data_IF_320434865078
#
_entry.id   IF_320434865078
#
_cell.length_a   1.000
_cell.length_b   1.000
_cell.length_c   1.000
_cell.angle_alpha   90.00
_cell.angle_beta   90.00
_cell.angle_gamma   90.00
#
_symmetry.space_group_name_H-M   'P 1'
#
loop_
_entity.id
_entity.type
_entity.pdbx_description
1 polymer ?
#
# COMPACT_ATOMS: atom_id res chain seq x y z
N UNK A 1 -9.29 -42.38 -19.61
CA UNK A 1 -9.73 -40.88 -19.97
C UNK A 1 -11.03 -40.38 -20.50
N UNK A 2 -11.57 -41.20 -21.52
CA UNK A 2 -12.81 -41.06 -22.09
C UNK A 2 -14.05 -41.45 -21.48
N UNK A 3 -14.10 -42.24 -20.54
CA UNK A 3 -14.91 -43.19 -19.31
C UNK A 3 -15.32 -42.33 -18.35
N UNK A 4 -13.97 -41.14 -18.14
CA UNK A 4 -13.85 -40.41 -16.89
C UNK A 4 -14.54 -38.89 -16.64
N UNK A 5 -15.83 -38.81 -15.90
CA UNK A 5 -16.07 -37.19 -15.38
C UNK A 5 -15.64 -36.91 -14.24
N UNK A 6 -15.64 -35.33 -14.49
CA UNK A 6 -15.11 -34.76 -12.65
C UNK A 6 -16.25 -34.64 -12.32
N UNK A 7 -15.68 -35.10 -10.96
CA UNK A 7 -16.97 -35.03 -9.76
C UNK A 7 -17.67 -33.30 -9.97
N UNK A 8 -18.89 -32.80 -9.87
CA UNK A 8 -19.21 -31.38 -9.64
C UNK A 8 -18.78 -30.65 -8.55
N UNK A 9 -18.93 -29.31 -8.16
CA UNK A 9 -18.85 -28.83 -7.28
C UNK A 9 -17.12 -28.92 -6.42
N UNK A 10 -16.10 -29.37 -7.31
CA UNK A 10 -14.66 -29.17 -6.50
C UNK A 10 -14.33 -27.98 -7.12
N UNK A 11 -13.38 -27.32 -5.59
CA UNK A 11 -13.36 -26.24 -5.26
C UNK A 11 -11.66 -25.99 -6.12
N UNK A 12 -11.56 -24.88 -7.02
CA UNK A 12 -10.25 -25.13 -7.61
C UNK A 12 -9.57 -24.19 -6.28
N UNK A 13 -8.41 -25.06 -6.43
CA UNK A 13 -6.96 -24.65 -4.88
C UNK A 13 -6.08 -23.67 -5.82
N UNK A 14 -5.71 -23.84 -6.61
CA UNK A 14 -4.52 -23.41 -7.24
C UNK A 14 -4.31 -21.84 -7.40
N UNK A 15 -3.89 -20.90 -8.04
CA UNK A 15 -4.11 -19.43 -8.32
C UNK A 15 -3.80 -19.39 -9.70
N UNK A 16 -5.40 -18.91 -10.37
CA UNK A 16 -5.81 -18.10 -11.40
C UNK A 16 -4.45 -17.43 -11.95
N UNK A 17 -4.78 -17.64 -13.42
CA UNK A 17 -3.55 -17.30 -14.38
C UNK A 17 -4.17 -15.72 -14.60
N UNK A 18 -3.54 -14.63 -15.07
CA UNK A 18 -4.10 -13.56 -15.53
C UNK A 18 -5.07 -13.14 -16.07
N UNK A 19 -5.61 -13.61 -17.21
CA UNK A 19 -6.43 -13.86 -18.12
C UNK A 19 -7.94 -14.80 -16.97
N UNK A 20 -7.62 -15.83 -16.59
CA UNK A 20 -8.51 -16.55 -15.85
C UNK A 20 -8.96 -15.49 -14.47
N UNK A 21 -8.35 -14.87 -14.13
CA UNK A 21 -8.44 -14.01 -12.94
C UNK A 21 -9.46 -12.41 -13.31
N UNK A 22 -9.27 -12.19 -14.70
CA UNK A 22 -9.62 -10.64 -15.05
C UNK A 22 -11.26 -11.25 -15.72
N UNK A 23 -11.28 -12.84 -16.46
CA UNK A 23 -12.29 -13.38 -16.19
C UNK A 23 -13.57 -13.32 -15.06
N UNK A 24 -13.08 -13.99 -14.02
CA UNK A 24 -13.49 -13.99 -12.61
C UNK A 24 -14.00 -12.64 -12.18
N UNK A 25 -13.48 -11.75 -12.27
CA UNK A 25 -13.50 -10.49 -11.72
C UNK A 25 -14.55 -9.76 -12.63
N UNK A 26 -14.62 -10.05 -13.82
CA UNK A 26 -15.72 -9.43 -15.25
C UNK A 26 -16.78 -10.28 -14.61
N UNK A 27 -17.05 -11.40 -14.26
CA UNK A 27 -18.40 -11.72 -13.83
C UNK A 27 -18.91 -11.66 -12.72
N UNK A 28 -17.95 -11.53 -11.30
CA UNK A 28 -18.61 -11.52 -10.02
C UNK A 28 -18.51 -9.60 -9.55
N UNK A 29 -18.33 -9.06 -10.95
CA UNK A 29 -18.56 -7.53 -11.05
C UNK A 29 -19.89 -7.45 -10.89
N UNK A 30 -21.15 -6.84 -9.55
CA UNK A 30 -22.20 -6.82 -10.00
C UNK A 30 -22.03 -5.42 -8.95
N UNK A 31 -22.94 -4.12 -9.58
CA UNK A 31 -23.37 -2.97 -8.93
C UNK A 31 -24.10 -3.11 -7.91
N UNK A 32 -24.40 -2.23 -6.74
CA UNK A 32 -24.95 -2.53 -5.25
C UNK A 32 -26.06 -3.07 -5.60
N UNK A 33 -26.95 -2.25 -6.57
CA UNK A 33 -28.52 -2.40 -6.36
C UNK A 33 -28.79 -4.27 -6.91
N UNK A 34 -27.65 -4.82 -8.49
CA UNK A 34 -27.78 -6.23 -8.73
C UNK A 34 -28.10 -6.89 -7.69
N UNK A 35 -26.75 -6.52 -6.95
CA UNK A 35 -26.59 -7.43 -5.61
C UNK A 35 -27.01 -7.10 -4.33
N UNK A 36 -28.10 -6.53 -4.18
CA UNK A 36 -28.84 -6.03 -3.21
C UNK A 36 -30.10 -7.05 -3.86
N UNK A 37 -30.74 -6.49 -5.00
CA UNK A 37 -31.66 -7.32 -5.25
C UNK A 37 -31.32 -9.14 -5.41
N UNK A 38 -29.91 -9.57 -5.41
CA UNK A 38 -29.58 -10.78 -5.53
C UNK A 38 -30.24 -11.64 -4.14
N UNK A 39 -29.54 -10.41 -3.15
CA UNK A 39 -29.34 -11.23 -1.88
C UNK A 39 -30.92 -11.31 -1.18
N UNK A 40 -31.66 -10.18 -1.58
CA UNK A 40 -33.18 -10.36 -1.28
C UNK A 40 -34.01 -11.42 -1.38
N UNK A 41 -33.70 -11.79 -3.63
CA UNK A 41 -34.23 -12.80 -3.75
C UNK A 41 -34.01 -14.09 -2.99
N UNK A 42 -32.27 -14.23 -2.55
CA UNK A 42 -31.78 -15.47 -1.98
C UNK A 42 -32.36 -15.61 -1.18
N UNK A 43 -32.65 -14.65 -0.19
CA UNK A 43 -32.94 -15.20 1.57
C UNK A 43 -35.00 -15.16 0.95
N UNK A 44 -35.36 -14.36 0.46
CA UNK A 44 -37.01 -14.39 0.07
C UNK A 44 -37.64 -15.59 -0.40
N UNK A 45 -36.82 -16.23 -1.47
CA UNK A 45 -37.32 -17.24 -2.51
C UNK A 45 -36.63 -19.10 -1.35
N UNK A 46 -37.54 -19.73 -1.17
CA UNK A 46 -37.29 -21.10 -0.73
C UNK A 46 -36.72 -21.93 -1.97
N UNK A 47 -36.11 -21.25 -2.75
CA UNK A 47 -35.34 -22.14 -3.99
C UNK A 47 -33.78 -22.07 -3.45
N UNK A 48 -33.21 -20.80 -2.61
CA UNK A 48 -31.72 -21.02 -2.72
C UNK A 48 -31.44 -21.29 -1.16
N UNK A 49 -32.04 -20.35 0.02
CA UNK A 49 -31.62 -20.38 1.42
C UNK A 49 -32.40 -21.09 2.08
N UNK A 50 -33.43 -21.30 1.63
CA UNK A 50 -34.88 -22.38 2.44
C UNK A 50 -34.94 -21.44 3.80
N UNK A 51 -34.40 -20.74 4.26
CA UNK A 51 -34.76 -20.25 5.79
C UNK A 51 -36.42 -20.38 6.34
N UNK A 52 -37.04 -20.01 5.71
CA UNK A 52 -38.81 -19.96 6.15
C UNK A 52 -38.87 -21.47 6.50
N UNK A 53 -38.53 -22.46 5.63
CA UNK A 53 -38.72 -24.11 5.87
C UNK A 53 -37.52 -24.90 6.00
N UNK A 54 -36.41 -24.49 7.00
CA UNK A 54 -35.40 -25.07 7.02
C UNK A 54 -35.98 -25.52 8.96
N UNK A 55 -36.24 -26.82 8.98
CA UNK A 55 -36.80 -27.56 9.90
C UNK A 55 -36.08 -27.14 11.12
N UNK A 56 -34.16 -27.06 11.47
CA UNK A 56 -33.43 -26.83 12.30
C UNK A 56 -34.30 -25.58 12.67
N UNK A 57 -33.91 -24.29 12.04
CA UNK A 57 -34.70 -23.46 12.32
C UNK A 57 -35.44 -22.85 13.24
N UNK A 58 -36.36 -23.88 12.80
CA UNK A 58 -37.96 -23.85 13.98
C UNK A 58 -37.75 -25.01 15.18
N UNK A 59 -37.02 -25.53 14.64
CA UNK A 59 -36.89 -26.24 15.84
C UNK A 59 -36.33 -25.59 17.27
N UNK A 60 -35.52 -24.55 17.02
CA UNK A 60 -34.45 -23.79 17.58
C UNK A 60 -35.12 -22.51 17.99
N UNK A 61 -36.34 -22.28 16.96
CA UNK A 61 -37.63 -21.14 17.28
C UNK A 61 -36.90 -19.23 16.41
N UNK A 62 -35.87 -20.19 15.84
CA UNK A 62 -35.45 -19.04 14.92
C UNK A 62 -36.31 -18.57 13.25
N UNK A 63 -36.61 -17.33 13.67
CA UNK A 63 -36.56 -16.82 12.18
C UNK A 63 -35.91 -15.68 11.73
N UNK A 64 -35.64 -15.40 10.55
CA UNK A 64 -35.34 -14.48 9.80
C UNK A 64 -36.03 -13.70 9.00
N UNK A 65 -36.20 -12.47 8.67
CA UNK A 65 -36.74 -11.48 8.44
C UNK A 65 -35.91 -11.24 7.09
N UNK A 66 -36.76 -11.42 6.10
CA UNK A 66 -35.83 -10.93 4.42
C UNK A 66 -36.14 -9.78 4.34
N UNK A 67 -36.24 -8.34 5.03
CA UNK A 67 -36.15 -7.51 4.71
C UNK A 67 -34.87 -7.11 5.36
N UNK A 68 -33.57 -6.60 4.84
CA UNK A 68 -32.25 -5.87 4.88
C UNK A 68 -32.32 -4.69 6.23
N UNK A 69 -32.03 -5.15 7.25
CA UNK A 69 -31.93 -3.65 8.41
C UNK A 69 -31.52 -2.45 7.58
N UNK A 70 -32.70 -1.57 8.31
CA UNK A 70 -32.07 -0.19 7.88
C UNK A 70 -30.98 0.55 8.75
N UNK A 71 -30.07 0.88 8.26
CA UNK A 71 -29.63 1.02 9.60
C UNK A 71 -29.08 2.95 9.12
N UNK A 72 -29.74 3.81 10.11
CA UNK A 72 -28.94 5.26 9.45
C UNK A 72 -27.47 5.86 9.57
N UNK A 73 -27.18 6.51 8.29
CA UNK A 73 -25.55 6.64 8.23
C UNK A 73 -25.46 8.45 8.25
N UNK A 74 -23.95 8.36 8.18
CA UNK A 74 -23.62 9.96 8.35
C UNK A 74 -22.76 10.33 7.64
N UNK A 75 -22.71 11.16 6.65
CA UNK A 75 -21.93 11.61 5.18
C UNK A 75 -20.68 12.57 6.44
N UNK A 76 -19.35 12.18 6.47
CA UNK A 76 -18.39 13.24 6.95
C UNK A 76 -18.04 14.51 6.12
N UNK A 77 -17.44 15.35 6.23
CA UNK A 77 -17.14 16.33 5.59
C UNK A 77 -15.55 15.53 5.07
N UNK A 78 -15.14 16.08 3.82
CA UNK A 78 -14.27 14.95 2.66
C UNK A 78 -13.20 17.25 3.44
N UNK A 79 -11.76 16.34 3.90
CA UNK A 79 -10.79 17.32 4.23
C UNK A 79 -10.06 18.25 2.86
N UNK A 80 -9.95 18.98 2.94
CA UNK A 80 -9.05 20.03 2.06
C UNK A 80 -7.26 19.34 2.29
N UNK A 81 -7.20 18.97 0.99
CA UNK A 81 -5.55 18.67 0.36
C UNK A 81 -4.94 19.83 0.22
N UNK A 82 -3.84 19.88 1.05
CA UNK A 82 -2.83 21.57 0.34
C UNK A 82 -2.27 21.27 -0.53
N UNK A 83 -1.99 21.62 -1.35
CA UNK A 83 -0.78 21.64 -2.94
C UNK A 83 0.00 22.76 -3.08
N UNK A 84 0.79 22.75 -3.79
CA UNK A 84 1.33 23.66 -4.43
C UNK A 84 0.98 24.57 -5.56
N UNK A 85 0.59 25.62 -5.74
CA UNK A 85 0.15 25.89 -7.10
C UNK A 85 0.92 26.24 -8.27
N UNK A 86 0.38 27.08 -9.31
CA UNK A 86 1.67 27.11 -10.41
C UNK A 86 2.74 28.01 -10.08
N UNK A 87 1.85 28.97 -9.43
CA UNK A 87 3.21 30.19 -8.30
C UNK A 87 3.81 29.96 -7.68
N UNK A 88 3.74 28.61 -6.58
CA UNK A 88 4.47 27.75 -6.28
C UNK A 88 4.04 28.37 -4.43
N UNK A 89 2.58 29.21 -4.71
CA UNK A 89 1.85 29.14 -3.32
C UNK A 89 1.37 28.38 -2.94
N UNK A 90 0.91 27.75 -1.93
CA UNK A 90 0.48 26.53 -0.77
C UNK A 90 -1.11 26.86 -1.27
N UNK A 91 -1.97 26.22 -1.81
CA UNK A 91 -3.41 26.51 -1.76
C UNK A 91 -4.24 25.06 -1.42
N UNK A 92 -5.30 25.20 -0.45
CA UNK A 92 -6.09 24.11 -0.26
C UNK A 92 -7.38 23.59 -1.54
N UNK A 93 -7.10 21.90 -1.92
CA UNK A 93 -7.84 21.54 -2.75
C UNK A 93 -9.12 20.66 -2.35
N UNK A 94 -10.18 21.18 -3.05
CA UNK A 94 -11.63 20.25 -2.28
C UNK A 94 -11.25 19.15 -3.18
N UNK A 95 -11.57 17.99 -2.22
CA UNK A 95 -11.81 16.91 -2.51
C UNK A 95 -13.28 16.41 -2.67
N UNK A 96 -13.66 15.80 -4.15
CA UNK A 96 -14.63 15.61 -4.43
C UNK A 96 -14.99 13.95 -4.33
N UNK A 97 -15.94 13.52 -3.72
CA UNK A 97 -16.03 11.72 -3.82
C UNK A 97 -15.04 11.36 -3.79
N UNK A 98 -13.91 11.44 -2.57
CA UNK A 98 -12.79 11.10 -2.42
C UNK A 98 -11.46 11.24 -3.60
N UNK A 99 -12.08 11.90 -4.00
CA UNK A 99 -10.81 12.17 -5.48
C UNK A 99 -10.29 13.76 -5.61
N UNK A 100 -9.37 13.92 -6.39
CA UNK A 100 -8.76 15.34 -5.78
C UNK A 100 -7.51 15.20 -8.00
N UNK A 101 -7.87 16.31 -7.99
CA UNK A 101 -7.43 16.29 -9.63
C UNK A 101 -5.56 17.47 -9.74
N UNK A 102 -4.78 16.98 -9.21
CA UNK A 102 -3.21 17.38 -9.50
C UNK A 102 -3.04 18.09 -10.87
N UNK A 103 -3.70 18.58 -11.75
CA UNK A 103 -3.75 18.81 -12.97
C UNK A 103 -2.50 20.15 -12.59
N UNK A 104 -2.17 20.70 -12.84
CA UNK A 104 -1.39 22.39 -13.07
C UNK A 104 -0.84 22.23 -11.09
N UNK A 105 -1.09 21.50 -10.54
CA UNK A 105 -0.74 21.70 -9.38
C UNK A 105 0.79 20.90 -8.85
N UNK A 106 1.46 21.08 -8.21
CA UNK A 106 2.84 20.10 -7.62
C UNK A 106 2.71 19.83 -6.00
N UNK A 107 3.58 18.78 -5.58
CA UNK A 107 3.49 18.58 -4.09
C UNK A 107 4.18 19.22 -3.42
N UNK A 108 3.93 19.32 -1.87
CA UNK A 108 4.39 20.61 -1.34
C UNK A 108 5.68 20.96 -0.67
N UNK A 109 6.45 19.15 -0.85
CA UNK A 109 7.67 19.35 -0.80
C UNK A 109 8.26 18.27 -1.33
N UNK A 110 9.22 18.62 -2.36
CA UNK A 110 9.90 17.42 -3.21
C UNK A 110 11.40 17.47 -2.69
N UNK A 111 11.65 16.20 -2.21
CA UNK A 111 13.47 16.58 -1.87
C UNK A 111 14.05 16.07 -3.02
N UNK A 112 15.29 17.01 -3.11
CA UNK A 112 16.42 16.93 -4.38
C UNK A 112 16.56 15.17 -4.51
N UNK A 113 16.69 14.60 -5.89
CA UNK A 113 17.17 13.45 -6.21
C UNK A 113 18.53 13.86 -7.04
N UNK A 114 19.59 13.75 -6.43
CA UNK A 114 21.01 14.37 -7.15
C UNK A 114 21.45 13.33 -7.83
N UNK A 115 20.87 12.28 -8.22
CA UNK A 115 21.97 11.12 -9.01
C UNK A 115 20.74 9.92 -8.99
N UNK A 116 20.51 9.16 -10.27
CA UNK A 116 19.73 8.69 -10.94
C UNK A 116 20.33 8.00 -12.27
N UNK A 117 19.86 6.61 -12.59
CA UNK A 117 19.72 6.02 -14.01
C UNK A 117 18.44 5.22 -14.48
N UNK A 118 19.12 5.01 -15.71
CA UNK A 118 17.52 4.14 -16.56
C UNK A 118 18.18 2.87 -16.65
N UNK A 119 17.23 1.82 -15.76
CA UNK A 119 17.59 0.45 -16.52
C UNK A 119 16.73 -0.01 -17.03
N UNK A 120 16.82 -0.41 -18.45
CA UNK A 120 15.92 -1.13 -19.62
C UNK A 120 16.18 -2.62 -19.50
N UNK A 121 15.14 -3.22 -19.04
CA UNK A 121 14.90 -4.88 -19.38
C UNK A 121 14.44 -4.95 -20.40
N UNK A 122 14.09 -4.39 -21.30
CA UNK A 122 13.42 -4.60 -22.53
C UNK A 122 14.54 -4.07 -23.55
N UNK A 123 13.92 -5.32 -25.17
CA UNK A 123 14.56 -4.98 -26.28
C UNK A 123 14.35 -2.68 -26.75
N UNK A 124 14.93 -1.92 -26.49
CA UNK A 124 15.29 -0.56 -26.94
C UNK A 124 16.53 -0.41 -27.60
N UNK A 125 16.24 0.14 -28.47
CA UNK A 125 17.68 1.10 -29.06
C UNK A 125 18.24 1.52 -28.20
N UNK A 126 19.80 1.70 -28.26
CA UNK A 126 20.01 3.44 -27.36
C UNK A 126 19.66 4.84 -27.45
N UNK A 127 18.70 4.73 -28.65
CA UNK A 127 18.69 6.05 -28.86
C UNK A 127 16.96 6.59 -28.22
N UNK A 128 16.35 5.17 -28.76
CA UNK A 128 14.78 5.12 -28.38
C UNK A 128 15.13 5.54 -26.29
N UNK A 129 15.98 4.70 -25.78
CA UNK A 129 16.18 4.65 -24.27
C UNK A 129 16.34 5.54 -23.51
N UNK A 130 17.59 6.35 -24.37
CA UNK A 130 17.31 7.52 -24.22
C UNK A 130 16.65 8.80 -24.39
N UNK A 131 15.89 8.88 -25.35
CA UNK A 131 14.72 9.62 -25.63
C UNK A 131 13.62 9.37 -24.32
N UNK A 132 13.09 8.46 -24.35
CA UNK A 132 12.19 8.42 -23.19
C UNK A 132 12.45 8.88 -21.89
N UNK A 133 14.24 7.86 -21.53
CA UNK A 133 14.78 8.81 -20.13
C UNK A 133 14.63 10.31 -20.06
N UNK A 134 14.82 10.79 -21.54
CA UNK A 134 14.73 12.32 -21.38
C UNK A 134 13.30 12.67 -21.15
N UNK A 135 12.64 12.16 -21.92
CA UNK A 135 10.75 12.69 -21.75
C UNK A 135 10.59 12.63 -20.32
N UNK A 136 10.56 11.49 -19.54
CA UNK A 136 10.14 11.20 -18.56
C UNK A 136 11.25 12.34 -17.55
N UNK A 137 12.23 12.64 -17.58
CA UNK A 137 12.97 13.37 -16.50
C UNK A 137 12.12 14.82 -16.75
N UNK A 138 11.75 15.09 -17.98
CA UNK A 138 11.54 16.70 -18.30
C UNK A 138 9.67 16.60 -17.84
N UNK A 139 9.08 15.83 -18.14
CA UNK A 139 7.68 15.44 -17.56
C UNK A 139 7.78 15.55 -15.49
N UNK A 140 8.75 14.63 -15.41
CA UNK A 140 8.74 15.07 -13.79
C UNK A 140 9.01 16.29 -12.75
N UNK A 141 10.16 16.88 -13.55
CA UNK A 141 10.44 17.84 -12.89
C UNK A 141 9.05 18.86 -13.17
N UNK A 142 8.35 18.89 -14.60
CA UNK A 142 7.18 19.65 -14.65
C UNK A 142 6.32 19.33 -13.28
N UNK A 143 6.41 18.04 -13.27
CA UNK A 143 5.03 17.49 -11.92
C UNK A 143 5.82 18.39 -10.71
N UNK A 144 6.88 18.81 -10.56
CA UNK A 144 7.65 19.32 -9.09
C UNK A 144 8.75 18.52 -8.56
N UNK A 145 9.07 17.19 -9.62
CA UNK A 145 10.11 16.27 -9.09
C UNK A 145 11.55 17.16 -9.51
N UNK A 146 11.93 17.34 -8.04
CA UNK A 146 13.26 18.32 -8.04
C UNK A 146 14.71 16.89 -8.17
N UNK A 147 14.71 16.57 -9.55
CA UNK A 147 15.67 15.87 -10.03
C UNK A 147 16.93 16.50 -10.54
N UNK A 148 18.18 16.14 -10.34
CA UNK A 148 19.25 16.19 -11.30
C UNK A 148 19.60 16.11 -12.33
N UNK A 149 19.95 17.57 -12.92
CA UNK A 149 19.88 17.84 -14.54
C UNK A 149 21.40 17.03 -15.00
N UNK A 150 21.22 16.11 -16.32
CA UNK A 150 22.84 16.01 -16.99
C UNK A 150 22.47 16.29 -18.60
N UNK A 151 23.77 16.27 -18.94
CA UNK A 151 23.41 16.42 -20.31
C UNK A 151 22.86 15.26 -20.95
N UNK A 152 23.53 14.31 -20.60
CA UNK A 152 23.12 12.65 -20.94
C UNK A 152 22.70 11.89 -19.70
N UNK A 153 21.36 11.75 -19.49
CA UNK A 153 20.64 10.41 -18.66
C UNK A 153 21.42 9.00 -18.90
N UNK A 154 22.34 8.73 -17.70
CA UNK A 154 22.72 7.58 -17.63
C UNK A 154 21.41 6.49 -17.99
N UNK A 155 21.76 5.38 -18.85
CA UNK A 155 20.81 4.86 -19.56
C UNK A 155 21.60 3.10 -19.48
N UNK A 156 21.45 2.31 -19.36
CA UNK A 156 21.35 0.78 -19.35
C UNK A 156 20.75 -0.47 -19.89
N UNK A 157 20.81 -1.01 -21.17
CA UNK A 157 20.05 -1.78 -21.45
C UNK A 157 20.38 -2.79 -20.75
N UNK A 158 19.85 -3.80 -20.50
CA UNK A 158 19.85 -5.27 -20.64
C UNK A 158 19.26 -6.53 -20.88
N UNK A 159 19.16 -7.93 -20.85
CA UNK A 159 18.67 -8.91 -21.23
C UNK A 159 18.00 -9.49 -19.66
N UNK A 160 16.78 -9.85 -19.37
CA UNK A 160 16.43 -10.01 -18.22
C UNK A 160 15.90 -11.71 -18.24
N UNK A 161 16.06 -11.92 -19.66
CA UNK A 161 16.52 -13.80 -19.97
C UNK A 161 17.55 -14.39 -19.50
N UNK A 162 18.58 -13.88 -19.57
CA UNK A 162 20.01 -14.17 -19.40
C UNK A 162 20.35 -13.98 -17.77
N UNK A 163 20.83 -15.47 -17.35
CA UNK A 163 21.19 -15.71 -15.56
C UNK A 163 22.37 -14.23 -15.41
N UNK A 164 21.94 -14.18 -14.66
CA UNK A 164 22.53 -12.89 -13.75
C UNK A 164 23.44 -11.51 -14.49
N UNK A 165 22.44 -11.14 -15.50
CA UNK A 165 22.46 -10.30 -16.37
C UNK A 165 21.56 -9.11 -15.63
N UNK A 166 20.21 -9.36 -14.76
CA UNK A 166 19.50 -8.01 -14.19
C UNK A 166 20.64 -7.58 -12.78
N UNK A 167 20.69 -8.55 -12.17
CA UNK A 167 22.61 -7.95 -11.54
C UNK A 167 23.32 -7.30 -12.41
N UNK A 168 23.74 -7.30 -12.59
CA UNK A 168 25.05 -7.28 -13.63
C UNK A 168 24.53 -5.66 -14.13
N UNK A 169 23.38 -5.60 -14.81
CA UNK A 169 23.18 -4.72 -15.50
C UNK A 169 22.56 -3.42 -14.15
N UNK A 170 21.79 -3.68 -13.27
CA UNK A 170 21.58 -2.56 -12.15
C UNK A 170 22.97 -2.01 -11.76
N UNK A 171 24.15 -2.77 -11.08
CA UNK A 171 24.91 -2.44 -11.05
C UNK A 171 26.04 -1.68 -12.30
N UNK A 172 26.06 -2.13 -13.10
CA UNK A 172 26.12 -0.68 -14.35
C UNK A 172 25.22 0.30 -14.14
N UNK A 173 23.98 0.41 -13.94
CA UNK A 173 22.96 1.14 -13.79
C UNK A 173 23.48 2.45 -12.42
N UNK A 174 23.78 1.85 -11.82
CA UNK A 174 24.23 2.31 -10.57
C UNK A 174 25.61 2.96 -10.68
N UNK A 175 26.94 2.55 -11.67
CA UNK A 175 28.32 3.09 -11.66
C UNK A 175 27.73 3.72 -12.88
N UNK A 176 26.83 4.10 -13.45
CA UNK A 176 26.68 4.89 -14.54
C UNK A 176 26.37 6.45 -14.14
N UNK A 177 25.08 6.18 -13.02
CA UNK A 177 24.65 7.40 -12.11
C UNK A 177 25.61 8.14 -11.90
N UNK A 178 26.57 7.57 -10.75
CA UNK A 178 27.72 7.64 -9.66
C UNK A 178 28.55 8.83 -10.82
N UNK A 179 29.12 7.80 -12.19
CA UNK A 179 29.90 8.58 -12.90
C UNK A 179 29.36 9.70 -13.54
N UNK A 180 28.23 9.94 -13.65
CA UNK A 180 27.27 11.11 -14.74
C UNK A 180 27.25 12.28 -13.90
N UNK A 181 26.28 11.77 -12.51
CA UNK A 181 26.52 13.11 -11.16
C UNK A 181 27.22 13.26 -10.04
N UNK A 182 28.46 12.33 -10.46
CA UNK A 182 29.57 12.61 -9.33
C UNK A 182 29.27 12.19 -8.20
N UNK A 183 27.85 11.44 -7.22
CA UNK A 183 27.56 11.84 -6.34
C UNK A 183 26.80 10.09 -6.53
N UNK A 184 26.46 9.25 -5.56
CA UNK A 184 26.03 8.21 -5.58
C UNK A 184 24.48 7.65 -5.91
N UNK A 185 24.13 7.60 -6.38
CA UNK A 185 22.80 7.17 -7.57
C UNK A 185 22.57 7.00 -6.17
N UNK A 186 20.49 7.89 -6.05
CA UNK A 186 19.73 7.50 -4.65
C UNK A 186 18.30 6.53 -5.16
N UNK A 187 18.42 6.88 -6.72
CA UNK A 187 17.16 5.89 -7.45
C UNK A 187 17.46 5.53 -8.29
N UNK A 188 17.08 4.24 -8.98
CA UNK A 188 17.60 3.63 -10.15
C UNK A 188 15.80 3.07 -10.83
N UNK A 189 15.75 3.82 -12.28
CA UNK A 189 14.37 3.60 -12.90
C UNK A 189 14.49 2.24 -13.42
N UNK A 190 13.74 1.85 -13.19
CA UNK A 190 13.88 0.39 -14.36
C UNK A 190 12.52 -0.14 -15.15
N UNK A 191 12.53 -0.13 -16.21
CA UNK A 191 11.51 -0.84 -16.83
C UNK A 191 11.71 -2.26 -17.44
N UNK A 192 10.40 -2.76 -16.80
CA UNK A 192 10.08 -4.31 -17.06
C UNK A 192 9.45 -4.30 -18.17
N UNK A 193 10.24 -5.79 -18.87
CA UNK A 193 9.46 -6.87 -19.92
C UNK A 193 8.37 -8.30 -18.78
N UNK A 194 7.32 -7.99 -19.38
CA UNK A 194 6.02 -8.51 -18.96
C UNK A 194 6.07 -9.95 -19.16
N UNK A 195 6.90 -10.50 -19.69
CA UNK A 195 7.24 -11.94 -19.86
C UNK A 195 8.46 -12.46 -18.97
N UNK A 196 9.48 -11.62 -18.61
CA UNK A 196 10.11 -11.75 -17.67
C UNK A 196 9.53 -12.04 -16.12
N UNK A 197 9.05 -13.75 -15.66
CA UNK A 197 8.52 -14.25 -14.43
C UNK A 197 9.72 -13.56 -13.49
N UNK A 198 9.27 -13.02 -12.06
CA UNK A 198 9.91 -12.73 -11.03
C UNK A 198 11.02 -11.33 -11.48
N UNK A 199 11.10 -10.71 -12.59
CA UNK A 199 12.05 -9.94 -12.59
C UNK A 199 11.97 -8.60 -11.87
N UNK A 200 10.72 -7.81 -11.33
CA UNK A 200 10.64 -6.83 -10.25
C UNK A 200 10.93 -7.25 -8.92
N UNK A 201 11.07 -9.04 -8.47
CA UNK A 201 11.50 -8.85 -6.94
C UNK A 201 13.28 -9.31 -7.51
N UNK A 202 13.34 -9.80 -8.55
CA UNK A 202 15.27 -9.76 -8.73
C UNK A 202 15.85 -8.12 -8.29
N UNK A 203 15.02 -7.21 -8.86
CA UNK A 203 15.31 -6.05 -9.02
C UNK A 203 15.01 -5.48 -7.65
N UNK A 204 14.10 -5.48 -6.92
CA UNK A 204 13.90 -5.79 -5.38
C UNK A 204 14.90 -6.28 -4.37
N UNK A 205 15.37 -7.40 -4.47
CA UNK A 205 16.16 -8.15 -3.97
C UNK A 205 17.87 -7.52 -4.42
N UNK A 206 17.85 -7.38 -5.34
CA UNK A 206 19.68 -6.70 -5.44
C UNK A 206 19.78 -4.90 -4.88
N UNK A 207 18.29 -4.35 -5.51
CA UNK A 207 18.65 -2.98 -5.31
C UNK A 207 18.59 -2.72 -3.50
N UNK A 208 17.76 -3.35 -2.75
CA UNK A 208 17.50 -3.12 -1.74
C UNK A 208 18.58 -3.76 -0.39
N UNK A 209 18.89 -5.05 -0.58
CA UNK A 209 19.30 -6.13 -0.30
C UNK A 209 20.71 -5.62 -0.57
N UNK A 210 21.91 -5.39 -1.75
CA UNK A 210 22.96 -5.87 -2.17
C UNK A 210 23.15 -4.41 -2.52
N UNK A 211 22.89 -3.36 -3.55
CA UNK A 211 23.07 -2.00 -3.78
C UNK A 211 23.26 -0.79 -2.71
N UNK A 212 21.73 -1.39 -1.64
CA UNK A 212 21.34 -0.08 -1.20
C UNK A 212 20.79 1.56 -1.90
N UNK A 213 20.23 1.55 -3.18
CA UNK A 213 19.60 1.91 -3.67
C UNK A 213 17.93 1.91 -3.65
N UNK A 214 17.48 2.88 -3.92
CA UNK A 214 15.72 2.68 -4.31
C UNK A 214 15.60 2.71 -5.87
N UNK A 215 14.53 1.78 -6.16
CA UNK A 215 14.55 1.28 -7.54
C UNK A 215 12.96 1.84 -7.54
N UNK A 216 12.13 2.17 -8.52
CA UNK A 216 11.31 2.56 -9.32
C UNK A 216 10.75 1.89 -10.25
N UNK A 217 9.97 0.99 -10.26
CA UNK A 217 9.59 -0.31 -11.50
C UNK A 217 8.21 0.14 -12.43
N UNK A 218 8.73 0.36 -13.51
CA UNK A 218 7.84 0.86 -15.00
C UNK A 218 7.38 -0.13 -15.90
N UNK A 219 6.60 -0.95 -16.30
CA UNK A 219 6.14 -1.84 -17.03
C UNK A 219 5.75 -0.99 -18.44
N UNK A 220 6.65 -1.29 -19.39
CA UNK A 220 7.30 -1.77 -20.89
C UNK A 220 5.93 -1.19 -21.73
N UNK A 221 4.80 -1.37 -21.10
CA UNK A 221 3.60 -1.21 -22.04
C UNK A 221 3.00 0.27 -22.68
N UNK A 222 3.69 1.30 -20.80
CA UNK A 222 3.44 2.89 -21.04
C UNK A 222 4.51 3.53 -21.41
N UNK A 223 5.31 2.40 -22.11
CA UNK A 223 7.04 3.19 -22.80
C UNK A 223 7.47 2.48 -24.11
N UNK A 224 6.34 1.93 -24.36
CA UNK A 224 6.69 1.62 -26.09
C UNK A 224 7.47 2.18 -27.12
N UNK A 225 7.08 3.66 -26.91
CA UNK A 225 7.91 4.87 -27.89
C UNK A 225 7.89 5.93 -26.49
N UNK A 226 8.20 7.11 -27.02
CA UNK A 226 8.30 8.41 -26.67
C UNK A 226 7.09 8.82 -26.71
N UNK A 227 6.64 8.43 -27.69
CA UNK A 227 4.99 9.26 -28.05
C UNK A 227 4.12 8.34 -27.14
N UNK A 228 3.98 7.09 -26.69
CA UNK A 228 3.36 6.46 -25.64
C UNK A 228 2.94 7.03 -24.18
N UNK A 229 4.32 7.12 -23.77
CA UNK A 229 3.68 8.10 -22.59
C UNK A 229 2.99 8.85 -22.26
N UNK A 230 1.58 8.47 -21.87
CA UNK A 230 1.08 8.89 -20.94
C UNK A 230 1.61 10.25 -19.91
N UNK A 231 0.59 11.25 -20.29
CA UNK A 231 1.46 12.34 -18.94
C UNK A 231 0.62 11.57 -17.87
N UNK A 232 -0.53 11.03 -17.74
CA UNK A 232 -1.39 10.63 -16.19
C UNK A 232 -0.29 9.18 -15.90
N UNK A 233 0.33 8.68 -16.55
CA UNK A 233 0.77 7.63 -16.22
C UNK A 233 2.22 8.31 -15.59
N UNK A 234 3.17 8.88 -16.06
CA UNK A 234 4.26 9.97 -15.49
C UNK A 234 3.85 10.76 -14.62
N UNK A 235 2.53 11.34 -14.46
CA UNK A 235 2.47 12.13 -13.10
C UNK A 235 2.01 11.09 -11.84
N UNK A 236 1.55 9.89 -11.83
CA UNK A 236 1.37 8.79 -11.29
C UNK A 236 2.47 8.21 -10.43
N UNK A 237 3.43 8.45 -11.60
CA UNK A 237 5.01 8.03 -11.21
C UNK A 237 5.70 8.50 -10.20
N UNK A 238 5.07 9.73 -11.01
CA UNK A 238 6.28 11.09 -9.88
C UNK A 238 5.75 11.11 -8.31
N UNK A 239 4.82 10.85 -8.70
CA UNK A 239 4.09 10.82 -6.93
C UNK A 239 5.05 10.01 -5.66
N UNK A 240 5.35 8.70 -6.27
CA UNK A 240 6.21 7.69 -6.03
C UNK A 240 7.41 7.96 -5.72
N UNK A 241 8.29 8.72 -6.90
CA UNK A 241 9.36 8.98 -7.10
C UNK A 241 9.85 10.15 -6.09
N UNK A 242 8.97 10.67 -5.48
CA UNK A 242 9.17 11.29 -3.93
C UNK A 242 10.01 10.60 -2.81
N UNK A 243 11.09 10.72 -2.32
CA UNK A 243 11.93 10.39 -1.04
C UNK A 243 10.71 10.29 0.14
N UNK A 244 10.16 9.30 0.45
CA UNK A 244 9.34 9.46 1.72
C UNK A 244 10.34 8.88 2.74
N UNK A 245 10.22 9.68 4.33
CA UNK A 245 11.40 9.11 5.17
C UNK A 245 10.89 7.93 6.60
N UNK A 246 11.77 7.29 6.62
CA UNK A 246 11.75 6.41 7.87
C UNK A 246 10.67 5.05 8.26
N UNK A 247 11.23 3.84 7.68
CA UNK A 247 10.34 2.20 8.71
C UNK A 247 11.27 1.95 9.36
N UNK A 248 10.75 1.44 10.21
CA UNK A 248 11.94 0.33 10.95
C UNK A 248 11.21 -1.09 11.17
N UNK A 249 11.85 -2.28 10.94
CA UNK A 249 11.62 -3.37 10.77
C UNK A 249 12.04 -4.36 12.08
N UNK A 250 11.56 -4.96 13.40
CA UNK A 250 11.70 -5.43 14.27
C UNK A 250 10.48 -6.05 15.19
N UNK A 251 10.40 -6.66 16.54
CA UNK A 251 9.16 -6.97 16.82
C UNK A 251 8.59 -5.55 17.33
N UNK A 252 7.63 -6.16 18.21
CA UNK A 252 6.27 -5.37 18.29
C UNK A 252 7.16 -3.86 19.49
N UNK A 253 7.76 -4.45 20.45
CA UNK A 253 8.59 -2.95 21.34
C UNK A 253 9.87 -2.49 20.62
N UNK A 254 10.29 -3.21 19.71
CA UNK A 254 11.46 -2.72 19.41
C UNK A 254 10.96 -1.68 18.17
N UNK A 255 10.29 -2.25 17.12
CA UNK A 255 9.26 -1.07 16.28
C UNK A 255 8.73 0.09 16.93
N UNK A 256 7.79 -0.40 18.11
CA UNK A 256 7.31 1.06 18.29
C UNK A 256 8.41 1.93 19.08
N UNK A 257 9.07 1.03 19.83
CA UNK A 257 9.88 2.29 20.36
C UNK A 257 10.78 2.94 19.41
N UNK A 258 11.45 2.30 18.30
CA UNK A 258 12.30 3.07 17.56
C UNK A 258 11.37 4.28 16.61
N UNK A 259 9.83 3.93 16.27
CA UNK A 259 9.27 4.77 15.94
C UNK A 259 9.19 6.16 17.03
N UNK A 260 9.21 5.81 18.41
CA UNK A 260 9.03 6.75 19.67
C UNK A 260 10.43 8.17 19.39
N UNK A 261 11.67 6.77 19.11
CA UNK A 261 12.30 7.48 19.24
C UNK A 261 12.85 8.42 17.56
N UNK A 262 12.43 8.19 16.19
CA UNK A 262 12.24 8.57 14.72
C UNK A 262 11.23 9.87 14.94
N UNK A 263 10.42 9.72 15.89
CA UNK A 263 9.57 11.37 16.29
C UNK A 263 10.36 12.44 17.10
N UNK A 264 10.92 11.46 17.96
CA UNK A 264 11.71 12.38 19.20
C UNK A 264 12.53 13.31 18.37
N UNK A 265 13.78 12.66 17.52
CA UNK A 265 14.75 13.27 16.86
C UNK A 265 14.05 14.18 15.18
N UNK A 266 12.72 14.29 14.89
CA UNK A 266 12.08 14.53 13.96
C UNK A 266 11.21 16.02 14.44
N UNK A 267 10.96 15.79 15.78
CA UNK A 267 10.29 16.77 16.48
C UNK A 267 10.94 17.68 17.54
N UNK A 268 12.47 18.29 17.46
CA UNK A 268 13.46 18.77 18.21
C UNK A 268 13.11 18.27 19.65
N UNK A 269 13.83 16.77 19.82
CA UNK A 269 13.63 16.01 21.04
C UNK A 269 12.35 16.30 21.88
N UNK A 270 11.15 16.87 21.29
CA UNK A 270 9.70 16.25 21.69
C UNK A 270 9.14 15.12 21.70
N UNK A 271 8.89 14.05 22.88
CA UNK A 271 8.12 12.93 22.68
C UNK A 271 6.91 13.43 22.19
N UNK A 272 6.20 12.00 21.66
CA UNK A 272 4.38 12.63 21.41
C UNK A 272 4.06 12.56 23.01
N UNK A 273 2.62 13.17 22.55
CA UNK A 273 1.75 13.04 23.64
C UNK A 273 0.35 12.04 23.49
N UNK A 274 0.62 11.74 22.26
CA UNK A 274 -0.82 10.56 22.00
C UNK A 274 -0.09 9.52 21.12
N UNK A 275 -0.42 8.98 20.49
CA UNK A 275 0.00 7.06 19.86
C UNK A 275 -1.50 6.76 19.37
N UNK A 276 -1.58 7.02 18.21
CA UNK A 276 -2.92 5.93 17.89
C UNK A 276 -2.01 5.18 16.85
N UNK A 277 -2.52 4.13 17.06
CA UNK A 277 -1.94 2.65 16.32
C UNK A 277 -3.22 1.97 15.69
N UNK A 278 -3.06 2.08 14.33
CA UNK A 278 -4.09 1.37 13.61
C UNK A 278 -3.49 -0.39 12.90
N UNK A 279 -4.31 -1.22 13.52
CA UNK A 279 -3.48 -2.78 13.07
C UNK A 279 -4.41 -3.70 12.26
N UNK A 280 -4.12 -4.17 11.05
CA UNK A 280 -4.73 -4.53 9.90
C UNK A 280 -4.62 -5.51 10.10
N UNK A 281 -5.76 -6.41 9.24
CA UNK A 281 -5.35 -8.13 9.32
C UNK A 281 -6.04 -8.71 10.52
N UNK A 282 -6.72 -8.46 11.76
CA UNK A 282 -7.11 -9.10 13.03
C UNK A 282 -8.42 -9.85 13.19
N UNK A 283 -8.50 -10.94 13.02
CA UNK A 283 -9.73 -11.32 13.50
C UNK A 283 -10.28 -11.06 14.55
N UNK A 284 -11.87 -10.98 15.16
CA UNK A 284 -12.52 -10.84 16.23
C UNK A 284 -11.96 -11.87 17.32
N UNK A 285 -11.62 -12.57 17.02
CA UNK A 285 -11.25 -14.33 18.29
C UNK A 285 -9.83 -13.83 18.50
N UNK A 286 -9.12 -12.70 17.91
CA UNK A 286 -7.75 -12.26 18.06
C UNK A 286 -7.81 -11.08 18.94
N UNK A 287 -8.75 -10.10 18.92
CA UNK A 287 -8.49 -9.17 20.14
C UNK A 287 -7.81 -9.22 21.17
N UNK A 288 -8.15 -10.33 21.98
CA UNK A 288 -7.38 -10.59 23.15
C UNK A 288 -6.23 -10.93 23.08
N UNK A 289 -5.80 -11.37 22.10
CA UNK A 289 -4.66 -11.74 21.65
C UNK A 289 -3.37 -10.31 21.85
N UNK A 290 -3.93 -9.54 20.61
CA UNK A 290 -3.35 -8.38 20.10
C UNK A 290 -3.40 -7.19 21.42
N UNK A 291 -4.21 -7.32 22.27
CA UNK A 291 -4.31 -6.84 23.38
C UNK A 291 -3.11 -6.90 23.86
N UNK A 292 -3.27 -8.42 24.63
CA UNK A 292 -2.29 -8.95 25.80
C UNK A 292 -0.69 -8.93 25.35
N UNK A 293 -0.66 -9.16 23.90
CA UNK A 293 0.77 -9.17 23.20
C UNK A 293 1.41 -7.70 22.67
N UNK A 294 0.76 -7.65 21.85
CA UNK A 294 1.35 -6.17 20.93
C UNK A 294 1.01 -4.95 21.66
N UNK A 295 -0.11 -4.31 22.06
CA UNK A 295 -0.47 -3.19 22.76
C UNK A 295 0.74 -3.37 24.36
N UNK A 296 0.61 -4.58 24.80
CA UNK A 296 1.69 -4.79 26.05
C UNK A 296 2.77 -4.38 25.52
N UNK A 297 3.57 -4.85 24.59
CA UNK A 297 5.11 -4.52 23.96
C UNK A 297 4.89 -3.12 23.86
N UNK A 298 4.12 -2.70 23.34
CA UNK A 298 3.89 -0.52 22.83
C UNK A 298 3.98 -0.16 24.77
N UNK A 299 3.61 -0.58 25.54
CA UNK A 299 3.26 -0.18 26.49
C UNK A 299 4.80 -0.33 27.30
N UNK A 300 5.51 -1.19 27.55
CA UNK A 300 6.60 -1.36 27.34
C UNK A 300 7.73 -0.69 27.02
N UNK A 301 7.83 -0.22 25.49
CA UNK A 301 8.51 0.79 24.86
C UNK A 301 8.30 2.08 25.36
N UNK A 302 6.73 2.52 25.55
CA UNK A 302 6.91 3.81 26.66
C UNK A 302 7.78 3.70 27.47
N UNK A 303 7.25 2.90 28.69
CA UNK A 303 7.99 3.03 30.14
C UNK A 303 9.62 2.84 29.92
N UNK A 304 10.11 1.77 29.04
CA UNK A 304 11.42 2.02 28.91
C UNK A 304 12.18 3.24 28.49
N UNK A 305 11.30 4.38 27.98
CA UNK A 305 11.34 5.54 27.37
C UNK A 305 11.60 6.77 28.35
N UNK A 306 10.61 6.29 29.41
CA UNK A 306 10.06 7.38 30.62
C UNK A 306 9.25 8.50 30.18
N UNK A 307 8.16 7.76 29.59
CA UNK A 307 7.26 8.39 28.68
C UNK A 307 5.99 7.43 29.25
N UNK A 308 6.15 6.78 30.46
CA UNK A 308 5.19 6.59 31.70
C UNK A 308 4.34 7.81 31.83
N UNK A 309 3.23 7.87 31.68
CA UNK A 309 2.37 9.31 32.63
C UNK A 309 2.43 10.34 31.65
N UNK A 310 3.35 10.50 30.76
CA UNK A 310 3.06 11.39 29.99
C UNK A 310 2.36 10.84 28.32
N UNK A 311 2.78 9.76 28.08
CA UNK A 311 1.71 8.53 27.06
C UNK A 311 1.16 8.68 27.96
N UNK A 312 -0.68 8.78 27.74
CA UNK A 312 -1.37 7.57 28.29
C UNK A 312 -1.70 6.19 27.35
N UNK A 313 -1.09 5.07 27.87
CA UNK A 313 -1.59 3.89 27.75
C UNK A 313 -2.44 2.84 28.58
N UNK A 314 -3.51 2.92 29.05
CA UNK A 314 -4.66 2.13 29.74
C UNK A 314 -5.23 1.31 29.44
N UNK A 315 -4.96 -0.30 29.81
CA UNK A 315 -5.37 -1.40 29.56
C UNK A 315 -7.00 -1.41 30.04
N UNK A 316 -8.16 -1.49 29.29
CA UNK A 316 -9.46 -1.90 29.95
C UNK A 316 -9.78 -2.07 28.50
N UNK A 317 -10.58 -3.69 28.96
CA UNK A 317 -11.77 -4.70 27.84
C UNK A 317 -12.39 -3.98 27.20
N UNK A 318 -13.01 -3.89 26.19
CA UNK A 318 -14.35 -4.21 25.69
C UNK A 318 -14.29 -5.11 24.88
N UNK A 319 -15.86 -5.30 24.83
CA UNK A 319 -17.10 -6.03 24.06
C UNK A 319 -18.15 -5.85 24.55
N UNK A 320 -19.53 -5.71 24.24
CA UNK A 320 -20.56 -5.13 23.91
C UNK A 320 -20.59 -3.66 24.59
N UNK A 321 -19.47 -3.25 25.08
CA UNK A 321 -18.87 -2.03 25.60
C UNK A 321 -18.24 -1.21 24.26
N UNK A 322 -17.90 -2.47 23.02
CA UNK A 322 -17.21 -2.30 22.38
C UNK A 322 -17.64 -1.10 21.33
N UNK A 323 -16.40 -0.25 21.41
CA UNK A 323 -16.45 1.36 20.35
C UNK A 323 -16.29 1.05 18.63
N UNK A 324 -16.83 0.13 18.30
CA UNK A 324 -16.47 0.23 16.88
C UNK A 324 -17.73 1.22 15.78
N UNK A 325 -16.95 1.29 14.53
CA UNK A 325 -17.60 2.43 13.37
C UNK A 325 -17.31 1.60 12.57
N UNK A 326 -18.19 1.59 11.60
CA UNK A 326 -18.33 1.31 9.61
C UNK A 326 -17.70 2.68 8.99
N UNK A 327 -16.77 2.60 8.34
CA UNK A 327 -16.42 3.60 7.15
C UNK A 327 -16.01 3.31 5.92
N UNK A 328 -17.04 3.71 5.07
CA UNK A 328 -16.67 4.00 3.65
C UNK A 328 -15.93 4.79 3.03
N UNK A 329 -14.71 5.06 3.30
CA UNK A 329 -13.68 6.21 2.67
C UNK A 329 -13.66 6.51 1.21
N UNK A 330 -13.62 5.39 0.40
CA UNK A 330 -13.34 5.64 -0.61
C UNK A 330 -14.35 5.52 -1.60
N UNK A 331 -14.40 5.59 -3.16
CA UNK A 331 -15.62 6.29 -4.02
C UNK A 331 -15.45 4.52 -4.48
N UNK A 332 -16.78 3.62 -4.63
CA UNK A 332 -16.39 2.49 -5.48
C UNK A 332 -16.46 2.97 -6.98
N UNK A 333 -15.35 2.27 -7.73
CA UNK A 333 -14.99 2.61 -9.24
C UNK A 333 -15.66 1.69 -9.61
N UNK A 334 -15.82 0.01 -8.91
CA UNK A 334 -16.44 -0.64 -9.59
C UNK A 334 -17.27 -2.06 -8.63
N UNK A 335 -18.04 -2.74 -9.13
CA UNK A 335 -18.75 -3.57 -8.13
C UNK A 335 -19.56 -2.73 -7.25
N UNK A 336 -19.57 -3.48 -5.96
CA UNK A 336 -19.97 -3.24 -4.48
C UNK A 336 -19.02 -2.97 -3.77
N UNK A 337 -18.83 -1.66 -2.95
CA UNK A 337 -17.77 -1.31 -2.13
C UNK A 337 -17.36 -1.95 -1.13
N UNK A 338 -16.15 -1.86 -0.09
CA UNK A 338 -16.32 -3.24 1.05
C UNK A 338 -16.05 -2.02 2.31
N UNK A 339 -16.82 -1.36 2.69
CA UNK A 339 -16.62 -0.92 3.70
C UNK A 339 -15.73 -1.02 4.95
N UNK A 340 -14.49 -0.35 5.54
CA UNK A 340 -13.55 -1.12 6.75
C UNK A 340 -14.23 -0.58 8.13
N UNK A 341 -14.55 -2.09 8.34
CA UNK A 341 -15.03 -2.11 9.74
C UNK A 341 -13.73 -1.99 11.19
N UNK A 342 -13.53 -0.77 11.78
CA UNK A 342 -12.30 -0.46 12.54
C UNK A 342 -13.04 -0.66 14.23
N UNK A 343 -12.41 -1.25 15.08
CA UNK A 343 -12.77 -1.99 16.38
C UNK A 343 -11.66 -0.79 17.05
N UNK A 344 -12.19 -0.28 18.06
CA UNK A 344 -10.98 -0.18 19.49
C UNK A 344 -11.17 -0.88 20.26
N UNK A 345 -9.40 -1.57 20.33
CA UNK A 345 -9.14 -2.50 21.61
C UNK A 345 -8.71 -2.13 22.46
N UNK A 346 -8.46 -0.64 22.41
CA UNK A 346 -8.09 0.18 23.79
C UNK A 346 -7.77 1.44 22.99
N UNK A 347 -8.60 2.17 23.98
CA UNK A 347 -8.15 4.06 24.12
C UNK A 347 -8.37 4.39 25.88
N UNK A 348 -6.99 5.49 25.68
CA UNK A 348 -6.79 6.02 27.15
C UNK A 348 -7.07 7.21 26.36
N UNK A 349 -6.70 8.05 25.40
CA UNK A 349 -7.06 9.40 25.13
C UNK A 349 -8.37 9.71 25.14
N UNK A 350 -9.26 8.77 25.26
CA UNK A 350 -10.90 9.22 25.15
C UNK A 350 -11.30 9.76 24.58
N UNK A 351 -10.86 9.31 23.04
CA UNK A 351 -10.74 10.65 21.46
C UNK A 351 -12.17 10.96 21.00
N UNK A 352 -13.06 10.11 21.16
CA UNK A 352 -14.62 10.29 21.16
C UNK A 352 -14.93 9.67 19.32
N UNK A 353 -15.88 9.14 19.37
CA UNK A 353 -16.26 8.43 18.44
C UNK A 353 -16.60 9.71 16.99
N UNK A 354 -16.99 10.74 17.62
CA UNK A 354 -16.67 11.92 16.20
C UNK A 354 -15.40 12.25 15.52
N UNK A 355 -14.82 12.41 16.56
CA UNK A 355 -13.09 13.02 15.56
C UNK A 355 -12.19 11.90 15.56
N UNK A 356 -12.07 10.21 16.22
CA UNK A 356 -11.96 8.84 15.26
C UNK A 356 -12.44 8.87 14.15
N UNK A 357 -13.48 8.73 14.08
CA UNK A 357 -14.15 8.52 12.41
C UNK A 357 -13.50 9.81 11.62
N UNK A 358 -13.64 10.86 12.51
CA UNK A 358 -12.98 11.93 11.04
C UNK A 358 -11.38 11.62 10.83
N UNK A 359 -10.43 11.58 11.63
CA UNK A 359 -9.19 11.33 11.84
C UNK A 359 -9.11 10.02 10.69
N UNK A 360 -9.59 8.83 10.98
CA UNK A 360 -9.99 7.82 10.04
C UNK A 360 -10.44 8.12 8.79
N UNK A 361 -10.87 9.12 8.51
CA UNK A 361 -11.52 9.40 7.19
C UNK A 361 -10.07 10.80 6.42
N UNK A 362 -9.89 11.19 7.44
CA UNK A 362 -9.45 12.21 7.05
C UNK A 362 -7.78 11.42 6.45
N UNK A 363 -7.17 10.29 7.40
CA UNK A 363 -6.35 9.83 7.10
C UNK A 363 -6.17 9.05 5.73
N UNK A 364 -7.53 8.55 5.68
CA UNK A 364 -7.23 7.80 3.81
C UNK A 364 -7.58 8.58 2.91
N UNK A 365 -7.26 10.27 3.06
CA UNK A 365 -6.91 10.87 2.00
C UNK A 365 -5.45 11.18 1.82
N UNK A 366 -4.28 10.41 2.83
CA UNK A 366 -3.00 10.91 2.98
C UNK A 366 -1.92 9.46 2.13
N UNK A 367 -2.78 8.76 1.15
CA UNK A 367 -2.22 7.93 0.15
C UNK A 367 -0.78 8.87 -0.79
N UNK A 368 0.20 8.48 -0.69
CA UNK A 368 1.30 9.05 -1.33
C UNK A 368 1.18 8.51 -2.85
N UNK A 369 0.40 7.18 -3.38
CA UNK A 369 0.29 6.86 -4.20
C UNK A 369 -0.46 6.65 -5.31
N UNK A 370 -1.61 8.21 -4.71
CA UNK A 370 -2.81 8.00 -5.44
C UNK A 370 -3.81 9.64 -5.37
N UNK A 371 -4.32 10.05 -5.96
CA UNK A 371 -5.09 11.09 -6.09
C UNK A 371 -6.34 11.04 -5.45
N UNK A 372 -6.66 10.12 -4.61
CA UNK A 372 -8.12 9.34 -4.20
C UNK A 372 -7.36 8.82 -2.60
N UNK A 373 -9.16 8.99 -1.80
CA UNK A 373 -9.29 8.53 -0.62
C UNK A 373 -9.03 6.83 -1.00
N UNK A 374 -8.17 6.07 -0.04
CA UNK A 374 -7.99 4.66 -0.14
C UNK A 374 -9.22 3.64 0.97
N UNK A 375 -9.11 2.81 1.02
CA UNK A 375 -10.10 1.89 1.50
C UNK A 375 -10.24 2.19 3.22
N UNK A 376 -8.89 2.24 3.54
CA UNK A 376 -8.32 2.29 4.89
C UNK A 376 -7.69 3.26 5.47
N UNK A 377 -6.97 3.72 6.43
CA UNK A 377 -5.90 4.61 6.75
C UNK A 377 -5.11 4.64 6.11
N UNK A 378 -3.88 5.70 5.78
CA UNK A 378 -2.86 5.71 4.89
C UNK A 378 -1.45 4.50 5.76
N UNK A 379 -1.47 4.73 7.23
CA UNK A 379 -0.67 4.04 7.67
C UNK A 379 -0.74 2.65 7.79
N UNK A 380 -1.87 2.02 7.91
CA UNK A 380 -2.56 0.59 7.90
C UNK A 380 -2.12 0.42 6.29
N UNK A 381 -2.07 0.92 5.07
CA UNK A 381 -2.32 0.45 4.15
C UNK A 381 -0.69 0.64 3.56
N UNK A 382 -0.19 1.40 4.10
CA UNK A 382 1.65 1.46 4.23
C UNK A 382 2.02 -0.12 4.64
N UNK A 383 2.16 -0.08 5.97
CA UNK A 383 2.43 -1.36 6.33
C UNK A 383 2.00 -2.61 5.72
N UNK A 384 0.84 -3.00 4.90
CA UNK A 384 0.44 -4.21 4.22
C UNK A 384 0.85 -3.74 2.93
N UNK A 385 1.36 -2.83 2.66
CA UNK A 385 2.63 -3.00 0.89
C UNK A 385 3.84 -3.17 1.27
N UNK A 386 4.51 -2.87 2.49
CA UNK A 386 5.81 -3.11 3.34
C UNK A 386 5.98 -4.87 3.36
N UNK A 387 4.94 -5.43 4.14
CA UNK A 387 5.20 -6.54 4.22
C UNK A 387 4.66 -7.62 2.95
N UNK A 388 3.89 -7.27 2.28
CA UNK A 388 3.99 -7.82 0.82
C UNK A 388 5.47 -7.86 0.37
N UNK A 389 5.97 -6.37 -0.20
CA UNK A 389 7.45 -6.34 -0.47
C UNK A 389 8.45 -7.63 0.36
N UNK A 390 8.28 -7.80 1.45
CA UNK A 390 9.61 -8.48 2.31
C UNK A 390 8.81 -9.72 1.99
N UNK A 391 8.08 -10.29 1.65
CA UNK A 391 7.81 -11.82 1.60
C UNK A 391 7.98 -11.94 0.21
N UNK A 392 8.06 -10.87 -0.88
CA UNK A 392 8.63 -11.12 -2.10
C UNK A 392 10.11 -11.21 -2.63
N UNK A 393 10.66 -10.65 -1.29
CA UNK A 393 12.14 -10.65 -1.47
C UNK A 393 12.84 -12.04 -0.91
N UNK A 394 11.98 -12.36 -0.25
CA UNK A 394 12.60 -13.89 0.34
C UNK A 394 12.50 -15.42 -0.40
N UNK A 395 11.26 -15.15 -1.62
CA UNK A 395 10.98 -16.30 -2.25
C UNK A 395 10.71 -16.91 -1.52
N UNK A 396 9.59 -17.53 -2.32
CA UNK A 396 8.62 -18.76 -1.26
C UNK A 396 9.46 -19.66 -1.14
N UNK A 397 9.59 -19.91 0.60
CA UNK A 397 10.01 -20.55 0.70
C UNK A 397 8.92 -22.32 0.50
N UNK A 398 9.87 -23.34 0.43
CA UNK A 398 8.94 -24.81 -0.12
C UNK A 398 8.45 -25.69 1.30
N UNK A 399 8.71 -24.59 2.45
CA UNK A 399 8.41 -25.50 4.32
C UNK A 399 8.20 -24.01 4.89
N UNK A 400 7.00 -24.51 5.48
CA UNK A 400 6.56 -23.11 6.42
C UNK A 400 8.08 -23.05 7.40
N UNK A 401 8.71 -21.63 7.98
CA UNK A 401 10.06 -21.85 9.05
C UNK A 401 9.33 -21.43 10.35
N UNK A 402 10.15 -22.96 10.91
CA UNK A 402 10.01 -22.68 12.55
C UNK A 402 10.68 -21.17 13.13
N UNK A 403 9.92 -20.70 14.10
CA UNK A 403 10.49 -19.47 14.52
C UNK A 403 11.95 -18.98 14.91
N UNK A 404 12.13 -19.96 14.91
CA UNK A 404 13.83 -19.92 15.06
C UNK A 404 14.76 -19.55 13.66
N UNK A 405 14.07 -19.48 12.70
CA UNK A 405 14.79 -19.79 11.58
C UNK A 405 14.52 -18.70 10.72
N UNK A 406 13.70 -17.61 11.33
CA UNK A 406 13.30 -16.29 10.23
C UNK A 406 14.86 -15.52 10.83
N UNK A 407 15.81 -15.37 10.15
CA UNK A 407 16.79 -14.48 9.65
C UNK A 407 16.04 -13.67 8.23
N UNK A 408 15.32 -12.80 8.40
CA UNK A 408 14.73 -11.65 7.93
C UNK A 408 15.82 -10.90 7.17
N UNK A 409 16.55 -10.88 6.17
CA UNK A 409 17.43 -10.60 5.32
C UNK A 409 17.30 -8.75 5.41
N UNK A 410 18.65 -8.25 6.56
CA UNK A 410 18.62 -7.49 6.65
C UNK A 410 18.94 -6.44 5.36
N UNK A 411 17.76 -5.48 5.27
CA UNK A 411 17.68 -4.25 4.33
C UNK A 411 19.27 -3.83 4.55
N UNK A 412 19.68 -2.79 3.11
CA UNK A 412 20.70 -2.42 3.38
C UNK A 412 20.55 -1.26 3.95
N UNK A 413 21.71 -0.21 4.81
CA UNK A 413 21.42 0.34 5.46
C UNK A 413 21.34 2.03 4.95
N UNK A 414 21.71 2.11 3.62
CA UNK A 414 21.31 3.10 2.80
C UNK A 414 19.74 3.33 2.39
N UNK A 415 18.99 2.03 2.25
CA UNK A 415 17.98 2.15 2.21
C UNK A 415 16.50 1.87 3.27
N UNK A 416 17.13 1.50 4.70
CA UNK A 416 16.75 1.00 5.96
C UNK A 416 15.70 1.95 6.65
N UNK A 417 15.80 3.36 6.33
CA UNK A 417 14.95 4.68 6.76
C UNK A 417 14.55 5.33 5.64
N UNK A 418 14.49 4.70 4.34
CA UNK A 418 13.66 4.76 3.36
C UNK A 418 12.34 4.65 2.92
N UNK A 419 11.31 4.97 2.70
CA UNK A 419 9.92 4.11 2.19
C UNK A 419 10.19 3.72 0.62
N UNK A 420 10.76 2.58 1.05
CA UNK A 420 10.91 1.71 -0.29
C UNK A 420 9.90 1.02 -0.99
N UNK A 421 8.80 1.33 -0.27
CA UNK A 421 7.75 0.26 -0.79
C UNK A 421 6.44 0.68 -1.60
N UNK A 422 6.86 2.34 -1.51
CA UNK A 422 6.11 3.27 -2.67
C UNK A 422 5.66 3.18 -3.54
#
# INVERSE_FOLDING_TARGET
>A
MECLKMAPAQRFSKKLDPVQTADMIRESVQSPDKRRALIQNAVATSAILRFANNEYLKAFGVSIDPKMIEVPARALPAPSVEVKGPKGVVEAMAVRDGVWNMSKKNVISSPRIPSYAFVFFFKFDDRTAAQIAFNLVQMWRAAGVDLAVAKNCATVIGNPFRAGNVKAKLMAGYQAAKTTFKVLPTILFCVLDPFCKNLHDDIKRVTLFEAGVMSQCMMERHLRSPDAIKEMHARNVALKVHPSRVEIIANMETIFGAGLDAFRDANGRKSPVHVIFYRDGVASGQFKAVRDVEVKGCLVAIHKRGLAGKCKIDTDIVHPTEFNFVLQSHAGLQGTSRPTIYHVVHDDIKFGSDNLQQLSYHLAHLSQRSTRAISMVAPAHQAHVLAYCDFHSEGSPSTPPRDADLKLQRLHSNVSKLMFYV
#
